data_IF_305904438862
#
_entry.id   IF_305904438862
#
_cell.length_a   1.000
_cell.length_b   1.000
_cell.length_c   1.000
_cell.angle_alpha   90.00
_cell.angle_beta   90.00
_cell.angle_gamma   90.00
#
_symmetry.space_group_name_H-M   'P 1'
#
loop_
_entity.id
_entity.type
_entity.pdbx_description
1 polymer ?
#
# COMPACT_ATOMS: atom_id res chain seq x y z
N UNK A 1 -8.63 -9.44 -4.25
CA UNK A 1 -9.14 -10.41 -3.31
C UNK A 1 -7.96 -11.26 -3.35
N UNK A 2 -7.69 -12.39 -2.60
CA UNK A 2 -6.85 -13.37 -2.97
C UNK A 2 -7.42 -14.52 -1.69
N UNK A 3 -8.17 -15.54 -2.71
CA UNK A 3 -8.40 -16.64 -1.59
C UNK A 3 -7.30 -17.47 -0.90
N UNK A 4 -6.46 -17.52 -2.12
CA UNK A 4 -5.21 -18.17 -1.49
C UNK A 4 -4.13 -17.00 -0.83
N UNK A 5 -4.37 -16.01 -0.51
CA UNK A 5 -3.36 -15.45 0.77
C UNK A 5 -4.29 -15.97 2.09
N UNK A 6 -5.81 -16.14 2.17
CA UNK A 6 -6.38 -16.23 3.17
C UNK A 6 -6.50 -17.98 3.58
N UNK A 7 -6.14 -18.86 2.30
CA UNK A 7 -5.74 -20.31 2.72
C UNK A 7 -4.96 -20.28 3.51
N UNK A 8 -3.47 -19.10 2.55
CA UNK A 8 -2.31 -19.61 3.15
C UNK A 8 -2.13 -18.40 4.93
N UNK A 9 -3.03 -18.02 5.39
CA UNK A 9 -3.19 -17.44 6.41
C UNK A 9 -3.96 -18.15 7.91
N UNK A 10 -5.15 -19.37 6.81
CA UNK A 10 -5.53 -20.20 7.72
C UNK A 10 -4.67 -21.15 8.18
N UNK A 11 -3.75 -21.64 6.98
CA UNK A 11 -2.53 -22.83 7.11
C UNK A 11 -1.70 -22.41 8.53
N UNK A 12 -1.45 -20.72 8.69
CA UNK A 12 -0.47 -20.44 9.45
C UNK A 12 -0.61 -20.32 10.74
N UNK A 13 -2.16 -20.28 10.81
CA UNK A 13 -3.17 -19.77 11.71
C UNK A 13 -2.84 -21.50 13.17
N UNK A 14 -3.58 -22.64 12.03
CA UNK A 14 -3.36 -23.77 12.21
C UNK A 14 -1.98 -23.93 13.38
N UNK A 15 -1.16 -23.92 12.55
CA UNK A 15 0.48 -23.84 13.14
C UNK A 15 0.71 -23.17 14.39
N UNK A 16 0.32 -21.65 14.50
CA UNK A 16 0.62 -21.49 15.70
C UNK A 16 -0.53 -21.57 16.72
N UNK A 17 -1.49 -22.31 16.78
CA UNK A 17 -2.23 -23.22 17.56
C UNK A 17 -2.96 -21.86 18.47
N UNK A 18 -2.91 -20.30 17.56
CA UNK A 18 -3.87 -19.45 18.45
C UNK A 18 -5.29 -19.66 17.67
N UNK A 19 -5.97 -19.48 18.79
CA UNK A 19 -7.94 -19.79 18.59
C UNK A 19 -8.37 -18.08 18.52
N UNK A 20 -7.78 -17.21 18.90
CA UNK A 20 -8.80 -15.51 19.11
C UNK A 20 -8.21 -14.94 17.39
N UNK A 21 -8.05 -15.56 16.63
CA UNK A 21 -7.48 -14.91 15.29
C UNK A 21 -8.93 -15.67 13.95
N UNK A 22 -9.55 -14.97 13.37
CA UNK A 22 -10.30 -15.60 12.25
C UNK A 22 -9.42 -14.59 11.07
N UNK A 23 -9.60 -15.13 9.73
CA UNK A 23 -9.41 -14.70 8.43
C UNK A 23 -10.49 -14.63 7.26
N UNK A 24 -11.52 -13.72 6.89
CA UNK A 24 -12.03 -13.72 5.91
C UNK A 24 -12.14 -13.21 4.51
N UNK A 25 -12.84 -13.95 3.77
CA UNK A 25 -12.64 -12.75 2.46
C UNK A 25 -13.74 -12.33 2.30
N UNK A 26 -13.60 -10.41 1.67
CA UNK A 26 -14.21 -9.38 2.51
C UNK A 26 -13.66 -8.60 1.36
N UNK A 27 -15.13 -7.61 0.96
CA UNK A 27 -14.93 -6.22 -0.15
C UNK A 27 -14.62 -5.46 0.98
N UNK A 28 -13.43 -4.70 1.55
CA UNK A 28 -13.38 -3.59 2.52
C UNK A 28 -14.57 -2.09 1.97
N UNK A 29 -14.96 -2.56 0.70
CA UNK A 29 -15.86 -1.01 0.62
C UNK A 29 -17.36 -1.71 0.68
N UNK A 30 -17.45 -3.13 0.76
CA UNK A 30 -18.56 -4.00 1.03
C UNK A 30 -18.85 -4.17 2.20
N UNK A 31 -18.31 -3.72 3.27
CA UNK A 31 -17.92 -4.64 4.57
C UNK A 31 -19.58 -5.24 5.14
N UNK A 32 -19.57 -6.62 5.32
CA UNK A 32 -20.33 -7.81 5.66
C UNK A 32 -19.81 -7.54 7.22
N UNK A 33 -20.14 -6.61 8.50
CA UNK A 33 -19.51 -6.83 9.65
C UNK A 33 -20.99 -6.09 10.38
N UNK A 34 -21.14 -6.30 11.70
CA UNK A 34 -21.75 -5.74 12.74
C UNK A 34 -21.81 -4.34 13.06
N UNK A 35 -22.50 -3.78 13.13
CA UNK A 35 -22.69 -2.51 13.60
C UNK A 35 -22.15 -2.58 15.51
N UNK A 36 -21.14 -1.08 15.39
CA UNK A 36 -20.76 -0.88 16.70
C UNK A 36 -20.86 -2.33 17.54
N UNK A 37 -19.54 -2.99 16.76
CA UNK A 37 -18.94 -4.12 17.48
C UNK A 37 -17.08 -3.97 17.38
N UNK A 38 -16.36 -3.74 16.34
CA UNK A 38 -15.36 -3.54 17.09
C UNK A 38 -14.50 -2.22 17.77
N UNK A 39 -13.67 -2.44 19.00
CA UNK A 39 -13.17 -1.36 19.69
C UNK A 39 -11.87 -0.75 18.72
N UNK A 40 -11.42 -1.39 17.97
CA UNK A 40 -10.18 -1.14 16.66
C UNK A 40 -10.05 -1.87 15.47
N UNK A 41 -10.78 -0.78 14.55
CA UNK A 41 -10.10 -1.50 13.55
C UNK A 41 -8.58 -0.31 12.75
N UNK A 42 -8.03 -1.26 12.10
CA UNK A 42 -6.78 -1.27 11.11
C UNK A 42 -6.56 -1.41 9.79
N UNK A 43 -6.43 -0.36 9.58
CA UNK A 43 -6.12 -0.27 7.30
C UNK A 43 -4.76 -0.30 7.56
N UNK A 44 -4.59 -1.06 5.94
CA UNK A 44 -3.29 -1.33 6.16
C UNK A 44 -3.00 -1.04 4.17
N UNK A 45 -2.53 -0.16 3.61
CA UNK A 45 -2.54 -0.10 2.09
C UNK A 45 -3.80 -0.74 1.33
N UNK A 46 -4.45 0.03 1.54
CA UNK A 46 -5.84 -0.37 1.33
C UNK A 46 -7.08 0.70 1.04
N UNK A 47 -7.71 0.67 -0.07
CA UNK A 47 -8.50 1.62 -0.11
C UNK A 47 -9.54 1.39 1.23
N UNK A 48 -10.66 2.40 1.83
CA UNK A 48 -11.12 2.09 2.83
C UNK A 48 -12.81 3.16 2.71
N UNK A 49 -13.77 2.87 3.37
CA UNK A 49 -14.84 3.07 3.21
C UNK A 49 -15.22 3.97 4.57
N UNK A 50 -14.81 4.97 5.00
CA UNK A 50 -14.67 5.50 6.29
C UNK A 50 -15.68 5.24 6.79
N UNK A 51 -17.36 5.57 6.16
CA UNK A 51 -18.49 5.38 6.61
C UNK A 51 -18.94 4.41 7.02
N UNK A 52 -18.12 3.37 6.25
CA UNK A 52 -18.86 1.87 6.59
C UNK A 52 -18.00 1.47 7.89
N UNK A 53 -16.72 1.84 7.87
CA UNK A 53 -15.58 1.73 9.14
C UNK A 53 -16.68 2.70 10.78
N UNK A 54 -16.62 3.38 10.60
CA UNK A 54 -17.48 4.46 11.19
C UNK A 54 -18.64 3.91 12.09
N UNK A 55 -19.34 3.27 11.27
CA UNK A 55 -20.45 2.17 11.23
C UNK A 55 -20.23 0.87 12.51
N UNK A 56 -19.14 0.05 12.41
CA UNK A 56 -18.89 -1.19 13.11
C UNK A 56 -17.94 -0.74 14.04
N UNK A 57 -17.35 0.70 14.13
CA UNK A 57 -16.83 0.99 15.45
C UNK A 57 -17.54 1.07 16.41
N UNK A 58 -17.66 0.84 17.89
CA UNK A 58 -18.47 1.17 18.93
C UNK A 58 -17.82 2.35 19.43
N UNK A 59 -18.96 2.90 20.09
CA UNK A 59 -18.78 4.33 20.93
C UNK A 59 -17.24 4.54 21.31
N UNK A 60 -16.64 5.63 21.06
CA UNK A 60 -15.27 5.43 21.59
C UNK A 60 -14.17 4.27 20.86
N UNK A 61 -14.57 3.65 19.48
CA UNK A 61 -13.63 2.36 19.23
C UNK A 61 -12.99 3.79 18.45
N UNK A 62 -11.50 3.08 17.88
CA UNK A 62 -10.54 3.70 17.16
C UNK A 62 -10.66 3.29 15.77
N UNK A 63 -10.03 4.27 14.91
CA UNK A 63 -9.75 3.96 13.65
C UNK A 63 -7.92 4.37 13.49
N UNK A 64 -7.07 3.40 12.36
CA UNK A 64 -5.62 3.40 12.57
C UNK A 64 -5.75 3.20 11.05
N UNK A 65 -5.43 4.14 10.05
CA UNK A 65 -4.82 4.08 8.42
C UNK A 65 -3.62 4.12 8.80
N UNK A 66 -2.91 3.28 7.94
CA UNK A 66 -1.45 3.19 7.23
C UNK A 66 -1.72 3.24 6.01
N UNK A 67 -1.34 4.51 4.73
CA UNK A 67 -1.44 4.45 3.56
C UNK A 67 -0.06 5.13 3.13
N UNK A 68 0.08 4.76 1.67
CA UNK A 68 1.29 5.63 1.05
C UNK A 68 0.68 6.57 0.44
N UNK A 69 1.19 7.45 0.07
CA UNK A 69 1.10 8.72 -0.53
C UNK A 69 1.67 9.25 -1.61
N UNK A 70 1.18 10.05 -2.70
CA UNK A 70 1.75 10.32 -3.95
C UNK A 70 3.06 10.51 -3.90
N UNK A 71 3.74 11.28 -2.78
CA UNK A 71 5.21 10.71 -2.67
C UNK A 71 6.15 10.14 -2.23
N UNK A 72 5.44 8.79 -1.99
CA UNK A 72 5.75 7.56 -2.32
C UNK A 72 6.72 6.87 -3.12
N UNK A 73 7.95 6.77 -2.95
CA UNK A 73 8.76 6.19 -4.18
C UNK A 73 9.09 7.19 -5.44
N UNK A 74 8.65 8.82 -4.71
CA UNK A 74 9.13 9.58 -5.43
C UNK A 74 10.12 10.05 -6.69
N UNK A 75 11.21 9.72 -6.23
CA UNK A 75 12.06 9.79 -7.21
C UNK A 75 12.74 8.27 -8.44
N UNK A 76 12.03 7.34 -7.94
CA UNK A 76 11.22 6.18 -9.07
C UNK A 76 10.37 7.15 -9.91
N UNK A 77 9.06 7.39 -9.68
CA UNK A 77 8.11 7.76 -10.36
C UNK A 77 8.72 9.16 -10.97
N UNK A 78 9.16 9.82 -10.97
CA UNK A 78 9.62 10.85 -11.66
C UNK A 78 10.74 10.87 -12.57
N UNK A 79 11.66 9.97 -12.42
CA UNK A 79 12.44 9.17 -13.56
C UNK A 79 11.51 8.28 -14.93
N UNK A 80 10.81 7.64 -14.06
CA UNK A 80 9.59 6.76 -15.28
C UNK A 80 8.67 7.74 -15.51
N UNK A 81 8.56 8.84 -15.26
CA UNK A 81 7.42 10.05 -15.15
C UNK A 81 6.11 8.83 -15.60
N UNK A 82 5.78 8.61 -14.70
CA UNK A 82 4.22 7.74 -14.13
C UNK A 82 4.51 7.36 -12.84
N UNK A 83 3.24 6.30 -12.64
CA UNK A 83 2.94 5.79 -11.13
C UNK A 83 2.18 6.17 -10.28
N UNK A 84 1.59 5.45 -9.57
CA UNK A 84 0.87 5.91 -8.40
C UNK A 84 0.60 6.97 -8.13
N UNK A 85 -0.59 7.75 -8.43
CA UNK A 85 -0.78 9.43 -8.36
C UNK A 85 -0.09 10.19 -8.17
N UNK A 86 1.15 9.88 -9.55
CA UNK A 86 2.06 10.46 -9.92
C UNK A 86 1.48 12.37 -10.39
N UNK A 87 0.62 12.05 -11.10
CA UNK A 87 -0.04 13.19 -11.67
C UNK A 87 -0.93 13.72 -10.35
N UNK A 88 -2.02 13.03 -9.38
CA UNK A 88 -2.80 13.63 -8.90
C UNK A 88 -2.25 15.10 -8.07
N UNK A 89 -2.60 16.00 -8.09
CA UNK A 89 -2.88 17.70 -7.52
C UNK A 89 -2.54 17.51 -6.05
N UNK A 90 -3.71 16.66 -5.34
CA UNK A 90 -4.11 16.62 -4.20
C UNK A 90 -3.37 15.33 -3.88
N UNK A 91 -2.95 15.57 -2.56
CA UNK A 91 -1.96 14.08 -1.62
C UNK A 91 -3.48 13.26 -1.16
N UNK A 92 -2.93 11.90 -1.07
CA UNK A 92 -3.69 10.78 -1.06
C UNK A 92 -3.97 10.83 0.31
N UNK A 93 -3.39 11.04 1.07
CA UNK A 93 -3.17 11.14 2.85
C UNK A 93 -4.34 12.47 3.34
N UNK A 94 -4.11 13.98 2.35
CA UNK A 94 -5.55 15.01 2.63
C UNK A 94 -6.79 14.19 2.18
N UNK A 95 -6.91 13.39 0.83
CA UNK A 95 -8.25 13.09 0.60
C UNK A 95 -8.75 11.65 1.64
N UNK A 96 -7.90 10.74 2.07
CA UNK A 96 -8.53 10.18 3.38
C UNK A 96 -8.71 10.60 4.52
N UNK A 97 -7.82 11.85 5.12
CA UNK A 97 -8.08 12.61 6.26
C UNK A 97 -9.63 13.15 5.90
N UNK A 98 -9.67 13.79 5.00
CA UNK A 98 -11.20 14.74 4.57
C UNK A 98 -12.21 13.65 4.66
N UNK A 99 -12.52 12.43 3.95
CA UNK A 99 -13.31 11.72 3.81
C UNK A 99 -13.48 10.57 5.37
N UNK A 100 -12.69 10.54 6.40
CA UNK A 100 -12.78 10.28 7.61
C UNK A 100 -13.32 11.53 8.46
N UNK A 101 -13.05 12.50 8.41
CA UNK A 101 -13.86 13.63 8.88
C UNK A 101 -14.92 13.61 8.66
N UNK A 102 -15.33 13.56 7.24
CA UNK A 102 -16.50 13.52 6.98
C UNK A 102 -17.83 12.63 7.19
N UNK A 103 -16.79 10.94 7.41
CA UNK A 103 -17.99 10.07 8.02
C UNK A 103 -17.92 10.46 9.43
N UNK A 104 -17.77 11.27 10.24
CA UNK A 104 -17.92 11.78 11.80
C UNK A 104 -16.87 11.31 12.91
N UNK A 105 -15.96 10.73 12.15
CA UNK A 105 -14.36 10.54 13.08
C UNK A 105 -13.82 12.25 13.33
N UNK A 106 -13.89 12.02 14.95
CA UNK A 106 -13.40 13.21 15.53
C UNK A 106 -11.82 13.09 16.21
N UNK A 107 -11.35 14.01 16.52
CA UNK A 107 -10.18 13.77 16.76
C UNK A 107 -9.08 13.24 15.59
N UNK A 108 -8.97 13.96 14.62
CA UNK A 108 -8.13 13.01 13.64
C UNK A 108 -7.44 13.45 13.36
N UNK A 109 -6.08 12.89 13.50
CA UNK A 109 -4.39 13.38 13.36
C UNK A 109 -4.40 12.41 12.08
N UNK A 110 -3.20 13.56 11.72
CA UNK A 110 -2.12 13.17 10.00
C UNK A 110 -1.16 13.40 10.34
N UNK A 111 0.00 12.03 10.43
CA UNK A 111 0.99 11.66 10.91
C UNK A 111 1.80 11.72 9.79
N UNK A 112 2.59 12.50 8.71
CA UNK A 112 3.49 12.47 7.50
C UNK A 112 5.07 11.21 8.60
N UNK A 113 4.78 10.24 7.82
CA UNK A 113 6.31 9.14 8.18
C UNK A 113 6.87 9.74 6.85
N UNK A 114 8.09 9.65 6.72
CA UNK A 114 9.53 9.98 5.99
C UNK A 114 10.04 8.98 6.71
N UNK A 115 10.41 7.79 5.74
CA UNK A 115 10.78 6.74 5.68
C UNK A 115 11.65 6.46 4.31
N UNK A 116 13.14 6.08 4.53
CA UNK A 116 14.30 5.70 3.87
C UNK A 116 14.38 4.31 3.30
N UNK A 117 14.06 3.61 2.32
CA UNK A 117 14.38 2.27 2.16
C UNK A 117 15.52 2.09 1.40
N UNK A 118 16.13 1.07 2.00
CA UNK A 118 17.58 0.53 0.89
C UNK A 118 17.61 -0.71 0.38
N UNK A 119 17.40 -1.27 -0.84
CA UNK A 119 17.88 -2.22 -1.53
C UNK A 119 19.26 -2.55 -1.82
N UNK A 120 19.50 -3.94 -1.25
CA UNK A 120 20.83 -3.95 -1.17
C UNK A 120 21.06 -4.62 -2.85
N UNK A 121 20.62 -4.98 -3.58
CA UNK A 121 20.47 -5.53 -5.12
C UNK A 121 19.71 -4.41 -5.86
N UNK A 122 19.87 -4.67 -6.94
CA UNK A 122 18.83 -4.67 -8.18
C UNK A 122 18.00 -5.14 -8.53
N UNK A 123 18.16 -6.62 -8.45
CA UNK A 123 16.86 -7.62 -8.14
C UNK A 123 16.29 -7.30 -7.11
N UNK A 124 16.52 -6.88 -6.05
CA UNK A 124 15.53 -6.42 -4.62
C UNK A 124 14.33 -5.41 -5.16
N UNK A 125 15.32 -4.28 -5.56
CA UNK A 125 14.36 -3.00 -5.78
C UNK A 125 13.71 -3.37 -7.11
N UNK A 126 13.84 -4.42 -8.39
CA UNK A 126 13.19 -4.77 -9.02
C UNK A 126 12.34 -5.21 -8.64
N UNK A 127 12.23 -6.65 -7.91
CA UNK A 127 11.29 -7.38 -7.49
C UNK A 127 9.90 -6.62 -6.34
N UNK A 128 10.12 -5.60 -5.78
CA UNK A 128 9.43 -4.60 -5.84
C UNK A 128 8.13 -4.09 -6.71
N UNK A 129 9.06 -3.36 -7.77
CA UNK A 129 8.40 -2.61 -8.67
C UNK A 129 7.29 -3.79 -9.61
N UNK A 130 8.12 -5.16 -9.61
CA UNK A 130 7.15 -5.78 -10.24
C UNK A 130 5.49 -6.41 -9.33
N UNK A 131 6.14 -6.46 -7.79
CA UNK A 131 4.71 -6.73 -6.37
C UNK A 131 4.33 -5.84 -6.62
N UNK A 132 4.41 -4.25 -6.46
CA UNK A 132 3.29 -3.10 -6.22
C UNK A 132 3.50 -2.61 -7.48
N UNK A 133 1.92 -1.60 -7.27
CA UNK A 133 1.75 -0.70 -7.78
C UNK A 133 2.74 0.85 -8.15
N UNK A 134 3.99 0.82 -7.58
CA UNK A 134 4.30 2.29 -7.45
C UNK A 134 4.59 2.65 -9.19
N UNK A 135 4.90 1.62 -10.05
CA UNK A 135 5.11 2.22 -11.32
C UNK A 135 3.46 1.51 -11.90
N UNK A 136 3.19 2.42 -12.59
CA UNK A 136 1.72 1.82 -13.68
C UNK A 136 2.80 0.98 -14.64
N UNK A 137 1.89 -0.10 -14.99
CA UNK A 137 2.17 -1.06 -15.84
C UNK A 137 3.64 -1.75 -15.70
N UNK A 138 3.86 -1.90 -14.31
CA UNK A 138 6.07 -2.20 -14.28
C UNK A 138 5.09 -3.51 -14.14
N UNK A 139 5.96 -4.58 -15.19
CA UNK A 139 5.89 -6.09 -15.12
C UNK A 139 6.45 -6.88 -15.46
N UNK A 140 7.22 -8.20 -15.24
CA UNK A 140 8.43 -8.90 -15.39
C UNK A 140 8.16 -8.68 -17.26
N UNK A 141 6.89 -8.74 -17.74
CA UNK A 141 7.11 -9.28 -18.81
C UNK A 141 7.56 -7.68 -19.97
N UNK A 142 7.28 -6.72 -19.26
CA UNK A 142 7.55 -5.09 -19.50
C UNK A 142 8.74 -4.88 -19.36
N UNK A 143 9.56 -5.76 -18.52
CA UNK A 143 10.97 -5.06 -17.94
C UNK A 143 11.83 -6.48 -19.09
N UNK A 144 11.22 -7.57 -19.03
CA UNK A 144 12.10 -8.51 -19.65
C UNK A 144 11.97 -8.67 -21.61
N UNK A 145 10.91 -8.12 -21.78
CA UNK A 145 10.98 -7.85 -23.52
C UNK A 145 11.78 -6.85 -24.01
N UNK A 146 13.04 -7.09 -23.94
CA UNK A 146 13.98 -6.20 -24.45
C UNK A 146 13.78 -6.01 -25.80
N UNK A 147 13.25 -6.45 -26.60
CA UNK A 147 12.80 -5.97 -28.14
C UNK A 147 11.66 -4.38 -27.78
N UNK A 148 10.71 -4.96 -27.09
CA UNK A 148 9.68 -4.32 -27.13
C UNK A 148 9.68 -2.91 -26.15
N UNK A 149 10.51 -2.79 -25.37
CA UNK A 149 10.52 -1.49 -24.01
C UNK A 149 12.13 -1.38 -23.28
N UNK A 150 12.66 -1.12 -24.67
CA UNK A 150 14.13 -0.96 -23.90
C UNK A 150 14.54 0.42 -23.33
N UNK A 151 13.35 1.39 -23.09
CA UNK A 151 13.51 2.49 -22.74
C UNK A 151 13.31 2.50 -21.53
N UNK A 152 12.68 1.39 -20.76
CA UNK A 152 12.33 0.98 -19.27
C UNK A 152 13.33 0.52 -18.42
N UNK A 153 14.13 -0.21 -19.60
CA UNK A 153 15.58 -0.96 -18.54
C UNK A 153 16.31 0.04 -18.80
N UNK A 154 16.67 0.54 -19.48
CA UNK A 154 17.95 1.59 -19.68
C UNK A 154 17.77 2.74 -18.07
N UNK A 155 16.11 3.03 -18.56
CA UNK A 155 16.10 4.32 -17.35
C UNK A 155 15.73 3.22 -15.95
N UNK A 156 15.48 2.43 -15.59
CA UNK A 156 15.71 1.48 -14.38
C UNK A 156 17.72 1.14 -13.91
N UNK A 157 18.20 0.88 -15.19
CA UNK A 157 20.07 1.36 -14.69
C UNK A 157 20.28 2.34 -14.48
N UNK A 158 19.44 3.51 -15.16
CA UNK A 158 19.97 4.70 -15.03
C UNK A 158 20.13 5.14 -13.46
N UNK A 159 18.23 4.79 -13.08
CA UNK A 159 18.24 4.74 -11.76
C UNK A 159 19.02 3.87 -10.68
N UNK A 160 19.30 3.11 -10.63
CA UNK A 160 20.28 2.17 -10.20
C UNK A 160 21.93 2.83 -9.75
N UNK A 161 22.27 3.49 -10.88
CA UNK A 161 23.35 3.74 -11.34
C UNK A 161 23.45 5.15 -10.17
N UNK A 162 22.76 5.68 -10.39
CA UNK A 162 22.52 7.34 -9.91
C UNK A 162 22.06 7.53 -8.22
N UNK A 163 21.20 6.18 -7.89
CA UNK A 163 20.75 5.88 -6.36
C UNK A 163 21.23 5.24 -5.44
N UNK A 164 22.90 4.41 -6.09
CA UNK A 164 23.63 3.96 -5.38
C UNK A 164 24.11 4.28 -4.64
N UNK A 165 24.05 3.81 -3.08
CA UNK A 165 24.94 4.42 -1.76
C UNK A 165 25.80 3.25 -0.77
N UNK A 166 26.50 3.13 -0.51
CA UNK A 166 27.16 2.62 0.58
C UNK A 166 26.21 1.48 1.21
N UNK A 167 24.51 2.20 1.45
CA UNK A 167 23.94 1.84 2.58
C UNK A 167 23.19 0.80 1.33
N UNK A 168 23.31 0.92 -0.09
CA UNK A 168 22.23 0.28 -0.99
C UNK A 168 21.91 1.03 -2.11
N UNK A 169 20.58 0.91 -2.66
CA UNK A 169 19.86 1.09 -4.22
C UNK A 169 18.83 2.31 -2.80
N UNK A 170 18.78 3.36 -3.15
CA UNK A 170 17.79 4.20 -2.11
C UNK A 170 16.71 4.65 -3.14
#
# INVERSE_FOLDING_TARGET
FSDKMIETANKNLLQSGRRNISFRVMDNLKMDTPDNYFDLVTARHTIIDPLQIYKTLKEGGQLIVRGVDKLDCWSLKRMFKRGQAYHDVKPISLIDYEAIMDAGFKEVELIPLHVIEYYKTKEDLYALLVKTPILDDFSEESFNEYERKPIEKKTFEKYVKQNTTEKGIK
#
